data_IF_283628486427
#
_entry.id   IF_283628486427
#
_cell.length_a   1.000
_cell.length_b   1.000
_cell.length_c   1.000
_cell.angle_alpha   90.00
_cell.angle_beta   90.00
_cell.angle_gamma   90.00
#
_symmetry.space_group_name_H-M   'P 1'
#
loop_
_entity.id
_entity.type
_entity.pdbx_description
1 polymer ?
#
# COMPACT_ATOMS: atom_id res chain seq x y z
N UNK A 1 -0.13 -45.57 -9.78
CA UNK A 1 0.41 -45.25 -9.68
C UNK A 1 1.08 -44.43 -10.39
N UNK A 2 0.48 -43.18 -10.23
CA UNK A 2 1.13 -42.03 -11.31
C UNK A 2 0.96 -40.69 -9.82
N UNK A 3 1.71 -40.12 -10.31
CA UNK A 3 1.53 -38.80 -9.25
C UNK A 3 2.97 -38.37 -8.19
N UNK A 4 3.94 -37.51 -9.25
CA UNK A 4 4.87 -37.15 -8.92
C UNK A 4 5.30 -36.11 -9.64
N UNK A 5 5.20 -34.66 -9.50
CA UNK A 5 5.40 -33.48 -10.11
C UNK A 5 4.88 -32.05 -9.72
N UNK A 6 5.66 -31.29 -9.72
CA UNK A 6 5.93 -29.99 -9.63
C UNK A 6 5.54 -29.56 -8.40
N UNK A 7 6.45 -28.90 -7.50
CA UNK A 7 6.47 -27.99 -6.25
C UNK A 7 6.60 -26.79 -6.78
N UNK A 8 5.19 -25.98 -7.52
CA UNK A 8 5.23 -24.60 -8.04
C UNK A 8 5.86 -24.11 -6.83
N UNK A 9 6.82 -23.13 -7.41
CA UNK A 9 6.85 -21.90 -5.91
C UNK A 9 6.30 -20.63 -6.39
N UNK A 10 5.21 -20.31 -4.87
CA UNK A 10 4.48 -19.13 -4.85
C UNK A 10 5.51 -17.89 -4.66
N UNK A 11 5.72 -17.56 -5.84
CA UNK A 11 6.17 -16.21 -5.69
C UNK A 11 5.09 -15.27 -5.30
N UNK A 12 6.18 -14.57 -4.09
CA UNK A 12 5.85 -14.25 -2.84
C UNK A 12 5.31 -12.82 -3.09
N UNK A 13 4.38 -12.23 -3.48
CA UNK A 13 4.27 -10.76 -3.42
C UNK A 13 4.08 -9.98 -2.20
N UNK A 14 5.91 -9.93 -2.17
CA UNK A 14 6.19 -8.81 -1.33
C UNK A 14 6.11 -7.46 -1.40
N UNK A 15 4.88 -7.02 -0.68
CA UNK A 15 4.36 -5.53 -0.57
C UNK A 15 5.28 -4.64 -0.43
N UNK A 16 5.97 -4.04 -0.83
CA UNK A 16 6.80 -3.05 -0.66
C UNK A 16 6.06 -2.06 0.29
N UNK A 17 6.32 -1.85 1.38
CA UNK A 17 5.49 -0.61 2.44
C UNK A 17 6.64 0.64 2.53
N UNK A 18 6.24 1.86 1.40
CA UNK A 18 7.37 2.89 1.82
C UNK A 18 6.76 4.09 2.20
N UNK A 19 6.73 4.23 3.83
CA UNK A 19 6.27 5.46 4.54
C UNK A 19 6.86 6.84 4.60
N UNK A 20 6.54 7.79 3.81
CA UNK A 20 7.76 9.07 3.75
C UNK A 20 6.94 10.00 4.76
N UNK A 21 8.11 10.31 5.73
CA UNK A 21 7.41 11.17 7.33
C UNK A 21 7.86 12.56 6.85
N UNK A 22 6.99 13.55 6.68
CA UNK A 22 7.17 15.29 6.48
C UNK A 22 8.02 15.78 7.19
N UNK A 23 8.74 16.45 6.64
CA UNK A 23 9.82 17.88 7.97
C UNK A 23 9.47 18.84 6.72
N UNK A 24 9.39 20.29 8.11
CA UNK A 24 8.80 21.40 7.47
C UNK A 24 10.45 22.26 6.89
N UNK A 25 10.14 21.73 5.50
CA UNK A 25 10.99 22.88 4.39
C UNK A 25 10.48 22.82 3.14
N UNK A 26 10.83 24.27 2.42
CA UNK A 26 10.18 24.80 1.24
C UNK A 26 9.84 23.55 0.44
N UNK A 27 7.99 23.89 0.09
CA UNK A 27 7.41 22.62 -0.87
C UNK A 27 7.81 22.65 -2.35
N UNK A 28 9.34 23.40 -2.55
CA UNK A 28 10.01 23.31 -3.87
C UNK A 28 11.36 22.93 -3.71
N UNK A 29 11.61 22.27 -2.87
CA UNK A 29 12.98 21.52 -2.22
C UNK A 29 12.91 20.21 -2.97
N UNK A 30 13.64 19.25 -2.90
CA UNK A 30 14.32 17.80 -2.93
C UNK A 30 13.07 17.62 -2.28
N UNK A 31 12.70 16.52 -2.49
CA UNK A 31 11.93 15.31 -1.84
C UNK A 31 12.88 15.11 -0.64
N UNK A 32 13.86 14.71 -0.75
CA UNK A 32 14.66 14.46 0.67
C UNK A 32 14.92 15.17 1.97
N UNK A 33 14.78 16.67 1.31
CA UNK A 33 14.82 17.73 2.16
C UNK A 33 13.71 17.95 3.18
N UNK A 34 12.25 17.45 2.40
CA UNK A 34 11.30 17.22 2.68
C UNK A 34 10.73 16.24 3.54
N UNK A 35 11.22 14.94 3.39
CA UNK A 35 10.94 13.52 4.11
C UNK A 35 12.07 12.67 4.28
N UNK A 36 11.26 12.08 5.49
CA UNK A 36 12.63 10.48 5.50
C UNK A 36 11.50 9.19 4.92
N UNK A 37 12.63 8.32 4.13
CA UNK A 37 12.24 7.42 3.41
C UNK A 37 12.26 6.25 4.22
N UNK A 38 11.19 5.34 4.57
CA UNK A 38 11.16 4.18 5.36
C UNK A 38 10.74 3.04 4.55
N UNK A 39 11.65 2.24 3.92
CA UNK A 39 11.36 1.29 3.21
C UNK A 39 11.63 -0.61 3.78
N UNK A 40 10.40 -0.89 3.80
CA UNK A 40 10.25 -2.15 4.88
C UNK A 40 9.72 -3.37 3.54
N UNK A 41 10.56 -4.83 3.73
CA UNK A 41 10.48 -5.74 3.01
C UNK A 41 12.55 -5.76 3.39
N UNK A 42 11.66 -7.42 2.80
CA UNK A 42 13.34 -8.03 2.06
C UNK A 42 14.34 -8.85 3.68
N UNK A 43 15.08 -9.88 3.39
CA UNK A 43 15.97 -9.84 4.41
C UNK A 43 17.46 -9.58 4.12
N UNK A 44 17.38 -8.08 5.28
CA UNK A 44 19.03 -7.01 5.22
C UNK A 44 20.10 -8.52 5.96
N UNK A 45 20.20 -9.58 6.26
CA UNK A 45 21.17 -10.33 6.91
C UNK A 45 21.12 -11.62 6.36
N UNK A 46 20.49 -12.24 5.23
CA UNK A 46 20.38 -13.01 4.44
C UNK A 46 19.61 -13.37 3.46
N UNK A 47 19.87 -12.09 2.31
CA UNK A 47 18.92 -11.95 0.92
C UNK A 47 19.26 -13.27 0.29
N UNK A 48 18.37 -13.33 -0.19
CA UNK A 48 18.14 -14.66 -1.66
C UNK A 48 19.03 -13.49 -2.42
N UNK A 49 19.25 -13.96 -3.90
CA UNK A 49 20.15 -13.22 -5.36
C UNK A 49 19.06 -12.03 -5.52
N UNK A 50 17.61 -11.85 -5.76
CA UNK A 50 17.38 -11.09 -5.86
C UNK A 50 17.01 -9.94 -5.24
N UNK A 51 16.62 -10.55 -3.70
CA UNK A 51 17.07 -9.14 -2.30
C UNK A 51 18.44 -8.62 -2.99
N UNK A 52 19.16 -9.53 -3.04
CA UNK A 52 20.92 -8.47 -3.32
C UNK A 52 20.75 -7.78 -3.93
N UNK A 53 20.41 -8.59 -5.28
CA UNK A 53 20.42 -7.33 -6.41
C UNK A 53 19.77 -5.87 -6.00
N UNK A 54 18.96 -6.27 -5.17
CA UNK A 54 17.86 -4.48 -5.63
C UNK A 54 18.68 -3.99 -3.95
N UNK A 55 19.28 -4.65 -3.49
CA UNK A 55 20.21 -3.91 -1.93
C UNK A 55 21.31 -3.38 -2.55
N UNK A 56 22.02 -3.91 -3.48
CA UNK A 56 23.45 -3.79 -4.15
C UNK A 56 22.65 -2.19 -5.04
N UNK A 57 21.77 -2.25 -6.09
CA UNK A 57 20.93 -0.98 -6.63
C UNK A 57 20.74 0.03 -5.37
N UNK A 58 20.26 -0.26 -4.76
CA UNK A 58 20.18 0.60 -3.48
C UNK A 58 20.96 1.51 -2.91
N UNK A 59 22.38 0.90 -2.85
CA UNK A 59 23.39 0.91 -2.31
C UNK A 59 24.31 1.99 -3.31
N UNK A 60 24.15 1.39 -4.49
CA UNK A 60 24.75 2.17 -5.64
C UNK A 60 24.08 3.79 -6.06
N UNK A 61 23.22 4.03 -5.53
CA UNK A 61 21.90 5.55 -5.19
C UNK A 61 22.58 6.05 -4.08
N UNK A 62 22.38 5.23 -3.04
CA UNK A 62 23.20 5.69 -1.40
C UNK A 62 23.65 4.70 -0.96
N UNK A 63 24.97 5.14 -0.93
CA UNK A 63 26.20 4.42 -0.08
C UNK A 63 24.99 4.16 1.50
N UNK A 64 25.55 2.66 1.83
CA UNK A 64 24.98 1.91 3.23
C UNK A 64 25.27 2.64 4.21
N UNK A 65 26.42 3.32 4.47
CA UNK A 65 26.53 3.96 5.76
C UNK A 65 26.42 5.54 5.30
N UNK A 66 25.65 5.62 4.36
CA UNK A 66 24.85 6.98 4.05
C UNK A 66 23.63 6.79 4.39
N UNK A 67 23.03 5.65 4.61
CA UNK A 67 21.27 5.68 4.19
C UNK A 67 20.67 7.09 5.47
N UNK A 68 20.82 6.89 6.56
CA UNK A 68 20.47 7.53 7.04
C UNK A 68 20.53 8.80 7.77
N UNK A 69 22.00 8.44 7.33
CA UNK A 69 22.53 10.55 6.70
C UNK A 69 21.19 11.27 6.05
N UNK A 70 21.21 10.37 4.99
CA UNK A 70 20.27 11.11 3.62
C UNK A 70 18.92 10.59 3.74
N UNK A 71 18.30 10.42 5.10
CA UNK A 71 17.19 10.31 5.13
C UNK A 71 16.08 8.95 4.84
N UNK A 72 16.69 7.89 4.67
CA UNK A 72 16.68 6.49 4.22
C UNK A 72 16.54 5.54 5.27
N UNK A 73 16.03 5.05 5.66
CA UNK A 73 15.48 3.64 6.71
C UNK A 73 15.23 2.85 6.04
N UNK A 74 16.27 1.79 6.22
CA UNK A 74 15.71 0.13 5.67
C UNK A 74 16.21 -0.71 6.97
N UNK A 75 14.89 -1.06 7.56
CA UNK A 75 14.90 -2.20 8.95
C UNK A 75 14.40 -3.70 8.72
N UNK A 76 14.13 -3.33 6.90
CA UNK A 76 14.39 -4.99 6.22
C UNK A 76 13.05 -5.27 6.71
N UNK A 77 12.40 -6.98 6.43
CA UNK A 77 11.04 -6.74 7.44
C UNK A 77 10.81 -7.24 8.70
N UNK A 78 9.54 -6.74 8.55
CA UNK A 78 8.96 -6.27 10.14
C UNK A 78 7.38 -7.35 10.03
N UNK A 79 7.46 -7.77 11.51
CA UNK A 79 6.25 -8.20 11.67
C UNK A 79 4.84 -7.08 11.07
N UNK A 80 3.75 -7.62 11.34
CA UNK A 80 2.30 -6.58 10.87
C UNK A 80 1.72 -5.67 11.37
N UNK A 81 2.46 -6.08 12.89
CA UNK A 81 1.70 -5.17 13.70
C UNK A 81 2.56 -4.25 14.01
N UNK A 82 3.90 -3.94 14.09
CA UNK A 82 4.93 -3.24 13.86
C UNK A 82 4.86 -2.21 12.80
N UNK A 83 4.61 -2.65 11.39
CA UNK A 83 4.00 -2.08 10.33
C UNK A 83 3.12 -1.25 10.52
N UNK A 84 1.93 -1.96 11.09
CA UNK A 84 0.77 -1.16 11.29
C UNK A 84 1.29 0.22 12.17
N UNK A 85 1.50 -0.17 13.55
CA UNK A 85 2.65 1.20 14.69
C UNK A 85 3.12 2.01 13.21
N UNK A 86 4.06 1.51 12.57
CA UNK A 86 4.69 2.53 11.86
C UNK A 86 3.97 3.23 10.60
N UNK A 87 2.81 2.74 10.45
CA UNK A 87 1.72 3.64 9.37
C UNK A 87 1.37 4.60 10.19
N UNK A 88 0.76 4.18 11.77
CA UNK A 88 0.23 4.73 12.32
C UNK A 88 1.04 6.23 12.90
N UNK A 89 2.14 6.00 12.89
CA UNK A 89 3.45 6.86 13.21
C UNK A 89 2.95 7.87 12.45
N UNK A 90 3.72 7.34 11.20
CA UNK A 90 3.54 8.35 10.12
C UNK A 90 2.10 9.24 10.15
N UNK A 91 1.18 8.49 10.44
CA UNK A 91 0.00 9.35 10.28
C UNK A 91 -0.24 10.74 11.38
N UNK A 92 0.17 10.48 12.55
CA UNK A 92 -0.22 11.08 13.87
C UNK A 92 1.12 11.85 14.74
N UNK A 93 2.22 11.69 14.04
CA UNK A 93 3.66 11.43 14.05
C UNK A 93 3.85 11.03 15.42
N UNK A 94 5.05 11.39 15.97
CA UNK A 94 5.73 10.86 17.60
C UNK A 94 6.70 12.24 17.91
N UNK A 95 6.18 12.91 18.88
CA UNK A 95 7.32 14.22 19.40
C UNK A 95 8.49 13.62 19.38
N UNK A 96 9.38 14.42 18.73
CA UNK A 96 11.39 14.24 18.92
C UNK A 96 11.42 13.19 17.75
N UNK A 97 10.56 12.34 17.02
CA UNK A 97 11.03 11.51 16.46
C UNK A 97 10.15 11.38 14.90
N UNK A 98 9.21 11.36 14.31
CA UNK A 98 8.44 11.57 13.49
C UNK A 98 7.74 12.65 13.18
N UNK A 99 7.47 13.59 12.25
CA UNK A 99 6.22 14.26 12.01
C UNK A 99 5.32 13.47 11.65
N UNK A 100 4.06 14.41 11.87
CA UNK A 100 2.85 13.88 11.27
C UNK A 100 2.59 13.96 9.98
N UNK A 101 1.20 13.27 9.22
CA UNK A 101 0.89 13.85 7.54
C UNK A 101 2.26 13.21 7.18
N UNK A 102 2.17 12.20 7.29
CA UNK A 102 3.38 11.24 6.02
C UNK A 102 2.41 10.69 4.39
N UNK A 103 3.01 9.88 4.00
CA UNK A 103 2.37 9.11 2.57
C UNK A 103 2.95 7.96 2.41
N UNK A 104 1.89 7.18 2.31
CA UNK A 104 2.30 5.90 1.79
C UNK A 104 2.22 5.75 0.77
N UNK A 105 3.32 5.37 -0.26
CA UNK A 105 4.07 4.68 -1.25
C UNK A 105 3.95 3.65 -2.22
N UNK A 106 3.23 2.75 -2.55
CA UNK A 106 3.78 1.72 -3.15
C UNK A 106 4.04 1.84 -4.23
N UNK A 107 5.50 1.62 -4.82
CA UNK A 107 6.06 1.75 -5.71
C UNK A 107 6.28 0.27 -6.68
N UNK A 108 5.63 -0.46 -6.82
CA UNK A 108 5.16 -1.94 -7.25
C UNK A 108 5.18 -1.44 -8.89
N UNK A 109 5.49 -2.22 -9.61
CA UNK A 109 4.88 -2.19 -10.83
C UNK A 109 3.26 -2.65 -11.58
N UNK A 110 2.87 -3.24 -10.79
CA UNK A 110 1.51 -3.82 -10.46
C UNK A 110 1.19 -4.15 -9.74
N UNK A 111 0.31 -3.96 -9.21
CA UNK A 111 -0.91 -3.91 -7.93
C UNK A 111 -2.05 -4.62 -7.62
N UNK A 112 -2.15 -6.19 -7.88
CA UNK A 112 -3.73 -6.62 -7.68
C UNK A 112 -5.08 -6.08 -6.96
N UNK A 113 -4.25 -5.76 -5.72
CA UNK A 113 -5.69 -5.49 -4.67
C UNK A 113 -4.76 -4.48 -3.77
N UNK A 114 -3.82 -4.71 -3.08
CA UNK A 114 -3.11 -4.01 -2.15
C UNK A 114 -3.73 -3.12 -0.92
N UNK A 115 -3.49 -4.53 -0.11
CA UNK A 115 -3.77 -4.86 1.01
C UNK A 115 -3.01 -3.51 2.04
N UNK A 116 -1.98 -3.70 1.49
CA UNK A 116 -1.06 -2.43 2.23
C UNK A 116 -1.56 -0.68 1.78
N UNK A 117 -1.74 -0.83 0.72
CA UNK A 117 -2.62 0.37 0.47
C UNK A 117 -4.04 1.03 1.31
N UNK A 118 -4.96 -0.43 1.18
CA UNK A 118 -6.08 -0.54 1.90
C UNK A 118 -5.42 0.16 3.72
N UNK A 119 -4.55 -0.63 3.82
CA UNK A 119 -4.01 -0.38 5.63
C UNK A 119 -3.59 0.91 5.65
N UNK A 120 -3.18 1.29 5.00
CA UNK A 120 -2.80 2.95 5.05
C UNK A 120 -3.73 3.75 4.69
N UNK A 121 -4.49 3.94 3.94
CA UNK A 121 -5.71 4.41 3.45
C UNK A 121 -6.92 4.63 5.13
N UNK A 122 -6.88 3.22 5.26
CA UNK A 122 -7.95 2.97 6.39
C UNK A 122 -6.90 3.71 7.89
N UNK A 123 -5.88 3.91 8.05
CA UNK A 123 -5.00 4.77 8.80
C UNK A 123 -5.14 5.99 8.43
N UNK A 124 -5.85 6.31 7.50
CA UNK A 124 -6.13 8.08 7.20
C UNK A 124 -4.70 8.41 5.98
N UNK A 125 -3.60 7.80 5.90
CA UNK A 125 -2.88 8.22 5.16
C UNK A 125 -3.41 8.51 3.74
N UNK A 126 -2.56 9.56 2.56
CA UNK A 126 -2.77 9.43 1.15
C UNK A 126 -1.52 8.70 0.95
N UNK A 127 -2.21 8.14 -0.27
CA UNK A 127 -1.24 6.96 -0.85
C UNK A 127 -0.96 7.24 -2.03
N UNK A 128 0.09 7.24 -2.74
CA UNK A 128 0.90 7.46 -4.01
C UNK A 128 0.68 5.45 -4.55
N UNK A 129 0.38 4.83 -5.51
CA UNK A 129 -0.08 3.72 -6.03
C UNK A 129 -0.15 3.70 -7.41
N UNK A 130 0.45 2.71 -8.17
CA UNK A 130 0.06 2.28 -9.77
C UNK A 130 -1.42 2.75 -10.25
N UNK A 131 -1.29 3.05 -11.25
CA UNK A 131 -2.31 3.66 -12.25
C UNK A 131 -3.09 2.57 -12.48
N UNK A 132 -2.78 1.41 -12.53
CA UNK A 132 -3.29 -0.02 -12.73
C UNK A 132 -3.37 -1.17 -11.57
N UNK A 133 -4.48 -2.03 -12.22
CA UNK A 133 -4.52 -3.23 -10.97
C UNK A 133 -6.00 -2.38 -9.96
N UNK A 134 -5.94 -3.10 -8.48
CA UNK A 134 -6.81 -3.21 -7.90
C UNK A 134 -6.89 -1.36 -7.37
N UNK A 135 -5.69 -0.62 -7.28
CA UNK A 135 -5.27 0.44 -6.49
C UNK A 135 -6.38 1.12 -7.39
N UNK A 136 -6.67 1.33 -8.63
CA UNK A 136 -7.22 2.18 -9.66
C UNK A 136 -8.88 2.16 -9.54
N UNK A 137 -9.19 0.80 -8.57
CA UNK A 137 -10.69 0.72 -8.49
C UNK A 137 -10.98 1.66 -7.40
N UNK A 138 -10.32 1.67 -6.32
CA UNK A 138 -10.77 2.69 -4.91
C UNK A 138 -10.08 3.86 -4.58
N UNK A 139 -8.56 3.85 -4.98
CA UNK A 139 -7.63 5.26 -4.61
C UNK A 139 -8.66 6.25 -6.03
N UNK A 140 -8.73 7.42 -5.34
CA UNK A 140 -9.58 8.52 -5.81
C UNK A 140 -8.57 9.57 -5.75
N UNK A 141 -8.13 10.02 -7.74
CA UNK A 141 -6.96 10.84 -7.73
C UNK A 141 -6.88 12.37 -7.14
N UNK A 142 -6.28 12.94 -6.49
CA UNK A 142 -5.85 14.19 -5.74
C UNK A 142 -6.88 14.47 -4.52
N UNK A 143 -7.53 13.13 -4.27
CA UNK A 143 -8.54 13.23 -3.01
C UNK A 143 -7.34 11.83 -2.24
N UNK A 144 -8.10 10.44 -2.07
CA UNK A 144 -7.37 9.66 -0.93
C UNK A 144 -6.02 9.34 -1.66
N UNK A 145 -6.25 9.45 -2.60
CA UNK A 145 -4.46 9.39 -3.09
C UNK A 145 -4.06 9.85 -4.76
N UNK A 146 -2.41 9.21 -4.86
CA UNK A 146 -2.75 9.98 -6.19
C UNK A 146 -1.81 8.52 -7.14
N UNK A 147 -2.61 8.11 -8.20
CA UNK A 147 -2.38 7.29 -9.25
C UNK A 147 -1.42 7.30 -10.39
N UNK A 148 -0.04 6.94 -10.22
CA UNK A 148 1.29 7.14 -11.41
C UNK A 148 1.16 5.65 -12.04
N UNK A 149 2.51 6.64 -12.90
CA UNK A 149 3.52 5.05 -13.65
C UNK A 149 4.54 4.91 -12.49
N UNK A 150 4.31 3.90 -12.00
CA UNK A 150 5.32 3.64 -10.91
C UNK A 150 6.71 3.45 -11.65
N UNK A 151 6.88 2.41 -12.74
CA UNK A 151 7.94 2.71 -13.82
C UNK A 151 8.50 3.98 -14.61
N UNK A 152 7.75 4.92 -14.69
CA UNK A 152 8.41 6.30 -14.29
C UNK A 152 8.97 7.02 -13.31
N UNK A 153 9.84 7.29 -13.40
CA UNK A 153 10.57 7.49 -12.01
C UNK A 153 10.61 9.28 -11.79
N UNK A 154 10.19 9.98 -13.06
CA UNK A 154 9.64 11.59 -13.15
C UNK A 154 8.67 11.66 -12.71
N UNK A 155 7.45 10.90 -13.11
CA UNK A 155 5.56 10.58 -12.99
C UNK A 155 5.75 10.33 -11.54
N UNK A 156 6.54 9.18 -10.51
CA UNK A 156 6.33 8.84 -9.52
C UNK A 156 7.08 10.12 -8.45
N UNK A 157 8.01 10.50 -8.50
CA UNK A 157 8.69 11.63 -7.93
C UNK A 157 7.48 12.58 -7.76
N UNK A 158 6.70 13.20 -8.89
CA UNK A 158 5.94 14.29 -8.88
C UNK A 158 4.64 13.86 -8.07
N UNK A 159 4.22 12.40 -7.87
CA UNK A 159 3.05 12.03 -7.77
C UNK A 159 3.53 12.36 -5.94
N UNK A 160 4.76 11.86 -5.89
CA UNK A 160 4.80 11.91 -4.47
C UNK A 160 5.12 13.26 -3.69
N UNK A 161 5.79 14.24 -4.54
CA UNK A 161 5.55 15.37 -4.12
C UNK A 161 4.37 16.20 -4.16
N UNK A 162 3.22 15.90 -4.94
CA UNK A 162 1.80 16.33 -5.01
C UNK A 162 1.40 15.72 -3.53
N UNK A 163 1.75 14.47 -3.15
CA UNK A 163 0.95 14.11 -1.95
C UNK A 163 1.63 14.38 -0.81
N UNK A 164 3.25 14.78 -0.62
CA UNK A 164 3.45 15.33 0.18
C UNK A 164 2.58 16.29 0.62
N UNK A 165 2.91 17.35 -0.53
CA UNK A 165 1.89 18.85 -0.37
C UNK A 165 0.55 18.88 0.28
N UNK A 166 0.07 17.82 -0.71
CA UNK A 166 -1.70 17.79 -0.07
C UNK A 166 -1.92 17.31 1.49
N UNK A 167 -0.87 16.19 1.68
CA UNK A 167 -1.17 15.55 3.22
C UNK A 167 -0.43 16.99 4.14
N UNK A 168 0.63 17.64 3.72
CA UNK A 168 1.01 19.10 4.57
C UNK A 168 -0.23 20.45 4.51
N UNK A 169 -1.07 20.42 3.80
CA UNK A 169 -2.13 21.61 3.60
C UNK A 169 -3.14 20.89 4.03
N UNK A 170 -3.33 19.72 4.44
CA UNK A 170 -4.53 19.06 5.00
C UNK A 170 -4.66 19.66 6.80
N UNK A 171 -5.37 20.77 6.64
CA UNK A 171 -6.04 21.17 7.81
C UNK A 171 -6.96 21.02 8.85
N UNK A 172 -7.36 19.77 8.63
CA UNK A 172 -8.50 19.78 8.91
C UNK A 172 -8.56 17.16 8.66
N UNK A 173 -9.25 16.98 9.60
CA UNK A 173 -9.29 15.42 8.90
C UNK A 173 -10.60 14.87 7.99
N UNK A 174 -11.07 15.91 7.02
CA UNK A 174 -11.96 15.76 5.98
C UNK A 174 -11.01 14.62 4.91
N UNK A 175 -10.00 14.29 4.33
CA UNK A 175 -9.51 14.02 3.69
C UNK A 175 -9.25 12.61 4.17
N UNK A 176 -8.66 12.39 5.03
CA UNK A 176 -8.18 11.23 6.34
C UNK A 176 -9.18 10.53 6.74
N UNK A 177 -11.25 11.56 6.60
CA UNK A 177 -12.37 10.70 7.11
C UNK A 177 -12.55 9.97 5.20
N UNK A 178 -12.33 10.56 4.61
CA UNK A 178 -13.07 9.93 3.34
C UNK A 178 -12.19 8.68 2.75
N UNK A 179 -10.79 8.72 3.02
CA UNK A 179 -9.58 7.81 3.13
C UNK A 179 -10.47 6.37 3.64
N UNK A 180 -10.20 6.73 5.06
CA UNK A 180 -11.02 5.56 6.03
C UNK A 180 -12.58 4.94 5.70
N UNK A 181 -13.42 6.26 5.27
CA UNK A 181 -15.10 5.94 4.84
C UNK A 181 -15.17 4.73 3.54
N UNK A 182 -13.65 5.01 2.46
CA UNK A 182 -13.72 4.10 1.18
C UNK A 182 -13.31 2.67 1.83
N UNK A 183 -12.49 2.37 2.54
CA UNK A 183 -11.76 1.25 3.20
C UNK A 183 -13.49 0.24 4.30
N UNK A 184 -14.02 1.30 5.39
CA UNK A 184 -14.95 1.16 5.88
C UNK A 184 -16.30 0.37 5.66
N UNK A 185 -16.39 0.83 4.10
CA UNK A 185 -17.75 0.56 3.59
C UNK A 185 -17.51 -0.39 2.62
N UNK A 186 -16.25 -0.79 1.86
CA UNK A 186 -16.13 -1.97 1.19
C UNK A 186 -15.46 -2.84 1.44
N UNK A 187 -13.97 -2.79 1.92
CA UNK A 187 -13.25 -3.20 1.93
C UNK A 187 -12.70 -3.94 3.58
N UNK A 188 -13.60 -3.96 4.24
CA UNK A 188 -13.32 -4.63 5.49
C UNK A 188 -13.74 -6.29 5.63
N UNK A 189 -13.66 -6.81 6.39
CA UNK A 189 -13.61 -8.16 6.32
C UNK A 189 -15.11 -8.12 6.42
N UNK A 190 -16.02 -7.42 7.43
CA UNK A 190 -17.38 -7.56 7.45
C UNK A 190 -18.14 -7.23 6.17
N UNK A 191 -17.55 -6.41 5.64
CA UNK A 191 -18.10 -5.46 4.22
C UNK A 191 -18.18 -6.41 2.75
N UNK A 192 -17.11 -7.60 3.34
CA UNK A 192 -16.60 -8.34 1.99
C UNK A 192 -17.64 -9.37 2.31
N UNK A 193 -17.27 -9.89 3.66
CA UNK A 193 -18.74 -11.41 4.09
C UNK A 193 -19.85 -11.09 3.86
N UNK A 194 -20.50 -9.81 4.24
CA UNK A 194 -21.59 -9.03 3.38
C UNK A 194 -22.01 -9.43 1.80
N UNK A 195 -20.80 -8.78 1.23
CA UNK A 195 -20.98 -8.81 -0.19
C UNK A 195 -20.92 -10.47 -0.59
N UNK A 196 -20.35 -11.17 0.03
CA UNK A 196 -20.18 -12.76 -0.88
C UNK A 196 -21.65 -13.60 -0.20
N UNK A 197 -21.81 -13.25 0.93
CA UNK A 197 -22.83 -13.92 1.45
C UNK A 197 -24.47 -13.69 0.46
N UNK A 198 -24.64 -12.62 -0.06
CA UNK A 198 -25.96 -11.92 -0.81
C UNK A 198 -25.31 -12.96 -2.12
N UNK A 199 -24.19 -12.61 -2.49
CA UNK A 199 -23.97 -13.68 -3.77
C UNK A 199 -24.28 -15.24 -3.18
N UNK A 200 -23.86 -15.91 -2.54
CA UNK A 200 -24.06 -17.44 -2.15
C UNK A 200 -25.78 -17.25 -1.77
N UNK A 201 -26.45 -16.19 -1.73
CA UNK A 201 -28.00 -16.54 -1.27
C UNK A 201 -28.39 -16.51 -2.96
N UNK A 202 -28.42 -15.30 -3.82
CA UNK A 202 -29.36 -15.39 -4.63
C UNK A 202 -28.43 -16.79 -5.58
N UNK A 203 -27.27 -17.37 -5.62
CA UNK A 203 -27.24 -18.88 -6.35
C UNK A 203 -28.32 -20.28 -5.60
N UNK A 204 -28.36 -19.81 -4.44
CA UNK A 204 -28.87 -20.99 -3.71
C UNK A 204 -30.60 -20.52 -3.77
N UNK A 205 -31.17 -19.51 -3.64
CA UNK A 205 -32.47 -19.48 -3.97
C UNK A 205 -32.76 -19.83 -5.32
N UNK A 206 -31.69 -19.56 -6.67
CA UNK A 206 -31.89 -19.61 -8.27
C UNK A 206 -31.82 -21.23 -8.51
N UNK A 207 -30.99 -21.96 -7.57
CA UNK A 207 -30.79 -23.66 -8.24
C UNK A 207 -32.28 -24.00 -6.96
N UNK A 208 -32.78 -23.45 -5.86
CA UNK A 208 -34.09 -23.76 -5.64
C UNK A 208 -35.34 -23.57 -6.46
N UNK A 209 -35.78 -22.75 -7.04
CA UNK A 209 -36.50 -22.15 -7.85
C UNK A 209 -36.61 -22.93 -8.82
N UNK A 210 -35.27 -23.73 -9.71
CA UNK A 210 -35.08 -24.46 -10.68
C UNK A 210 -35.44 -26.02 -10.52
N UNK A 211 -34.99 -26.42 -8.87
CA UNK A 211 -35.20 -27.48 -8.84
C UNK A 211 -36.90 -27.91 -8.31
N UNK A 212 -37.41 -26.57 -8.31
CA UNK A 212 -39.37 -27.00 -7.96
C UNK A 212 -39.79 -26.70 -9.76
N UNK A 213 -39.11 -26.42 -10.39
CA UNK A 213 -39.77 -26.16 -11.67
C UNK A 213 -39.59 -27.51 -12.39
N UNK A 214 -38.62 -28.27 -11.90
CA UNK A 214 -38.06 -29.41 -12.41
C UNK A 214 -38.57 -30.97 -11.78
N UNK A 215 -39.53 -30.66 -11.07
CA UNK A 215 -40.51 -31.54 -10.04
C UNK A 215 -41.53 -31.16 -10.45
N UNK A 216 -42.19 -30.09 -10.54
CA UNK A 216 -43.51 -29.54 -11.10
C UNK A 216 -44.04 -29.70 -12.68
N UNK A 217 -42.93 -30.28 -13.37
CA UNK A 217 -43.08 -30.36 -14.98
C UNK A 217 -43.20 -31.73 -15.36
N UNK A 218 -43.08 -32.34 -14.32
CA UNK A 218 -43.01 -34.54 -14.41
C UNK A 218 -44.94 -34.81 -14.16
#
# INVERSE_FOLDING_TARGET
AVGDAGDGGAGGAGGSARAVGGGSADAAGPLRDRANLLLIGGDLRHPSADEREQLDLIDGIIPADRHRASGLLLPGHRPNDTVARWVAAARFGVPGLAAPRGVYVCGSLKEEFGIALLEAMGSGLLVVAPEGGGPSTYVRQGDTGYLTRTWDVDALRSAMGQALEAAGDETTEARAGRSRDTVERSFTIQAMARALTGVYETVHHEELEQREWSVSSR
#
